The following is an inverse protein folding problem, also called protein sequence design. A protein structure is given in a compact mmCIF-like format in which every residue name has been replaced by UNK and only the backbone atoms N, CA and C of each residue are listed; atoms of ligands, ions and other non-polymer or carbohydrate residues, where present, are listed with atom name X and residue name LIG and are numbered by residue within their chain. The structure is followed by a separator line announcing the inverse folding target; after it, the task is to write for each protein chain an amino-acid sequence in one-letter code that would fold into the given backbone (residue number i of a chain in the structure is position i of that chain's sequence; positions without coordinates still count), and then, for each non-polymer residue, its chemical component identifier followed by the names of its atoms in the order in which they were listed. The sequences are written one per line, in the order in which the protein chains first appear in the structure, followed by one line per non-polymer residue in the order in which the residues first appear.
data_IF_442436172388
#
_entry.id   IF_442436172388
#
_cell.length_a   1.000
_cell.length_b   1.000
_cell.length_c   1.000
_cell.angle_alpha   90.00
_cell.angle_beta   90.00
_cell.angle_gamma   90.00
#
_symmetry.space_group_name_H-M   'P 1'
#
loop_
_entity.id
_entity.type
_entity.pdbx_description
1 polymer ?
#
# COMPACT_ATOMS: atom_id res chain seq x y z
N UNK A 1 29.10 7.78 4.20
CA UNK A 1 28.10 6.72 3.89
C UNK A 1 26.72 7.23 3.43
N UNK A 2 26.66 7.12 2.07
CA UNK A 2 25.49 7.43 0.81
C UNK A 2 24.39 6.58 1.77
N UNK A 3 23.56 6.84 2.18
CA UNK A 3 22.13 5.91 2.79
C UNK A 3 21.76 5.81 1.39
N UNK A 4 21.78 4.46 0.42
CA UNK A 4 20.82 4.08 -0.48
C UNK A 4 19.24 4.15 0.07
N UNK A 5 18.62 5.09 -0.16
CA UNK A 5 17.30 5.22 0.04
C UNK A 5 17.28 3.89 -0.68
N UNK A 6 16.11 2.56 0.26
CA UNK A 6 15.90 1.79 -0.22
C UNK A 6 14.37 2.07 -0.57
N UNK A 7 14.30 1.52 -1.86
CA UNK A 7 13.17 1.68 -2.64
C UNK A 7 11.91 0.80 -1.93
N UNK A 8 10.62 1.55 -2.05
CA UNK A 8 9.25 1.04 -1.48
C UNK A 8 9.30 -0.37 -2.05
N UNK A 9 9.94 -0.30 -2.95
CA UNK A 9 9.83 -1.81 -4.32
C UNK A 9 10.63 -2.58 -3.33
N UNK A 10 11.51 -2.18 -2.39
CA UNK A 10 11.78 -3.93 -1.85
C UNK A 10 12.08 -3.69 -0.56
N UNK A 11 10.54 -3.31 0.08
CA UNK A 11 9.91 -3.51 1.40
C UNK A 11 8.98 -5.06 1.32
N UNK A 12 9.28 -6.04 2.29
CA UNK A 12 8.67 -7.43 1.72
C UNK A 12 7.40 -7.10 2.25
N UNK A 13 6.86 -6.26 2.84
CA UNK A 13 5.34 -5.85 3.14
C UNK A 13 4.52 -5.59 2.05
N UNK A 14 5.28 -4.58 1.03
CA UNK A 14 5.14 -3.58 -0.11
C UNK A 14 4.89 -4.83 -1.14
N UNK A 15 6.10 -5.76 -1.40
CA UNK A 15 6.11 -6.79 -2.40
C UNK A 15 4.98 -7.50 -2.54
N UNK A 16 5.01 -7.81 -0.97
CA UNK A 16 3.43 -8.78 -0.64
C UNK A 16 2.30 -8.18 -1.29
N UNK A 17 2.07 -6.50 -1.16
CA UNK A 17 0.54 -5.89 -1.44
C UNK A 17 0.57 -5.69 -2.34
N UNK A 18 2.22 -5.53 -3.34
CA UNK A 18 1.47 -4.88 -4.65
C UNK A 18 1.72 -6.82 -5.58
N UNK A 19 1.60 -7.73 -4.75
CA UNK A 19 1.46 -8.88 -5.76
C UNK A 19 0.05 -8.96 -5.52
N UNK A 20 -0.56 -9.23 -4.52
CA UNK A 20 -1.80 -8.85 -3.96
C UNK A 20 -2.03 -8.08 -5.41
N UNK A 21 -2.22 -6.80 -5.44
CA UNK A 21 -2.80 -5.89 -6.35
C UNK A 21 -2.36 -6.48 -8.02
N UNK A 22 -1.89 -6.99 -8.38
CA UNK A 22 -1.29 -7.81 -10.00
C UNK A 22 -1.92 -8.94 -9.85
N UNK A 23 -2.68 -10.04 -9.14
CA UNK A 23 -2.91 -11.57 -8.84
C UNK A 23 -4.56 -11.33 -8.83
N UNK A 24 -4.99 -9.92 -8.16
CA UNK A 24 -6.76 -9.58 -8.30
C UNK A 24 -6.63 -8.43 -8.39
N UNK A 25 -7.55 -7.95 -9.30
CA UNK A 25 -7.86 -6.72 -10.28
C UNK A 25 -8.99 -6.04 -9.41
N UNK A 26 -9.86 -6.44 -8.81
CA UNK A 26 -10.54 -5.76 -7.26
C UNK A 26 -9.61 -5.16 -6.46
N UNK A 27 -8.45 -5.62 -5.86
CA UNK A 27 -7.51 -5.52 -5.03
C UNK A 27 -7.05 -4.16 -5.49
N UNK A 28 -6.61 -4.09 -6.83
CA UNK A 28 -5.74 -3.36 -7.32
C UNK A 28 -7.04 -1.88 -7.80
N UNK A 29 -7.86 -2.07 -8.28
CA UNK A 29 -8.96 -0.90 -8.10
C UNK A 29 -9.45 -0.64 -7.01
N UNK A 30 -9.34 -1.60 -5.78
CA UNK A 30 -9.23 -0.78 -4.47
C UNK A 30 -8.45 0.33 -4.35
N UNK A 31 -7.27 -0.23 -4.42
CA UNK A 31 -6.20 0.11 -3.73
C UNK A 31 -5.93 1.77 -5.10
N UNK A 32 -5.92 1.47 -6.17
CA UNK A 32 -5.46 3.01 -6.68
C UNK A 32 -7.17 3.63 -6.20
N UNK A 33 -8.50 3.34 -5.91
CA UNK A 33 -9.25 4.60 -5.82
C UNK A 33 -8.96 4.61 -4.73
N UNK A 34 -8.39 4.33 -3.56
CA UNK A 34 -7.99 4.82 -2.13
C UNK A 34 -6.66 5.87 -2.60
N UNK A 35 -6.06 5.31 -3.24
CA UNK A 35 -4.49 6.47 -3.61
C UNK A 35 -4.60 7.65 -4.03
N UNK A 36 -5.90 7.88 -4.49
CA UNK A 36 -6.08 8.69 -5.43
C UNK A 36 -7.23 9.89 -4.67
N UNK A 37 -7.74 9.17 -3.39
CA UNK A 37 -8.56 9.70 -2.77
C UNK A 37 -7.95 10.90 -1.92
N UNK A 38 -8.47 12.00 -1.66
CA UNK A 38 -7.84 12.95 -0.82
C UNK A 38 -7.38 12.32 0.86
N UNK A 39 -6.14 13.40 1.15
CA UNK A 39 -5.64 12.88 2.61
C UNK A 39 -6.23 11.95 3.79
N UNK A 40 -7.86 12.86 4.09
CA UNK A 40 -8.69 12.81 5.45
C UNK A 40 -9.48 11.42 4.80
N UNK A 41 -10.22 10.84 3.49
CA UNK A 41 -10.99 10.07 3.11
C UNK A 41 -9.78 8.51 3.12
N UNK A 42 -8.94 9.23 2.77
CA UNK A 42 -7.63 7.64 2.46
C UNK A 42 -7.49 7.06 3.88
N UNK A 43 -7.04 7.76 4.31
CA UNK A 43 -6.68 7.57 6.02
C UNK A 43 -7.35 6.82 6.33
N UNK A 44 -9.11 7.47 6.34
CA UNK A 44 -9.95 5.95 6.93
C UNK A 44 -10.09 5.27 6.35
N UNK A 45 -9.99 4.67 4.84
CA UNK A 45 -10.25 3.94 4.38
C UNK A 45 -9.02 3.01 4.44
N UNK A 46 -7.91 3.73 4.47
CA UNK A 46 -6.32 2.80 4.80
C UNK A 46 -6.87 2.02 6.29
N UNK A 47 -7.26 2.94 7.21
CA UNK A 47 -7.43 2.17 8.71
C UNK A 47 -8.28 1.24 8.79
N UNK A 48 -9.49 1.06 8.05
CA UNK A 48 -10.40 0.12 7.29
C UNK A 48 -9.76 -0.71 6.89
N UNK A 49 -8.93 -1.21 6.37
CA UNK A 49 -8.24 -2.04 5.61
C UNK A 49 -7.46 -2.43 6.44
N UNK A 50 -6.60 -1.99 7.29
CA UNK A 50 -5.54 -2.78 8.10
C UNK A 50 -6.44 -3.25 9.23
N UNK A 51 -7.32 -2.53 9.86
CA UNK A 51 -8.51 -3.58 10.84
C UNK A 51 -8.85 -4.63 10.22
N UNK A 52 -9.40 -4.94 8.79
CA UNK A 52 -9.75 -5.99 8.33
C UNK A 52 -8.81 -6.93 8.23
N UNK A 53 -7.53 -6.85 7.41
CA UNK A 53 -6.22 -7.26 7.51
C UNK A 53 -6.14 -8.24 8.74
N UNK A 54 -5.79 -7.67 9.85
CA UNK A 54 -5.71 -7.83 11.03
C UNK A 54 -6.80 -8.68 11.59
N UNK A 55 -7.72 -8.57 11.23
CA UNK A 55 -8.91 -9.22 11.70
C UNK A 55 -8.85 -11.06 10.82
N UNK A 56 -8.15 -10.94 9.58
CA UNK A 56 -7.90 -11.91 8.87
C UNK A 56 -6.86 -12.41 9.02
N UNK A 57 -5.88 -11.87 9.96
CA UNK A 57 -4.81 -12.47 10.59
C UNK A 57 -3.67 -12.89 9.98
N UNK A 58 -3.85 -11.21 8.33
CA UNK A 58 -2.87 -11.03 7.49
C UNK A 58 -1.46 -11.26 8.12
N UNK A 59 -0.27 -11.42 7.16
CA UNK A 59 1.20 -10.92 8.26
C UNK A 59 1.03 -9.49 8.55
N UNK A 60 1.90 -9.13 9.78
CA UNK A 60 1.99 -7.99 10.72
C UNK A 60 2.58 -7.11 9.73
N UNK A 61 3.63 -7.47 8.59
CA UNK A 61 4.37 -6.63 7.88
C UNK A 61 3.10 -6.03 6.39
N UNK A 62 2.48 -7.02 6.49
CA UNK A 62 1.67 -6.43 5.15
C UNK A 62 0.58 -5.35 5.66
N UNK A 63 -0.12 -5.45 6.92
CA UNK A 63 -0.82 -4.45 8.03
C UNK A 63 0.19 -3.37 7.88
N UNK A 64 1.19 -3.28 8.37
CA UNK A 64 2.13 -2.38 8.09
C UNK A 64 2.66 -1.29 7.22
N UNK A 65 2.71 -1.98 6.04
CA UNK A 65 2.92 -1.72 4.51
C UNK A 65 1.49 -0.80 4.11
N UNK A 66 0.47 -1.42 4.70
CA UNK A 66 -1.26 -0.65 4.23
C UNK A 66 -0.95 0.60 5.15
N UNK A 67 -0.36 0.78 6.53
CA UNK A 67 -0.15 1.34 7.34
C UNK A 67 0.50 2.38 6.87
N UNK A 68 1.44 2.30 6.39
CA UNK A 68 2.24 3.48 5.56
C UNK A 68 1.98 4.30 4.93
N UNK A 69 1.08 3.80 3.63
CA UNK A 69 0.25 4.64 2.77
C UNK A 69 -0.60 5.66 3.27
N UNK A 70 -0.75 5.78 4.83
CA UNK A 70 -1.25 7.07 5.15
C UNK A 70 -0.83 8.61 4.96
N UNK A 71 0.86 8.30 4.65
CA UNK A 71 2.12 9.36 4.32
C UNK A 71 1.61 9.19 2.99
N UNK A 72 1.51 10.80 2.69
CA UNK A 72 1.42 11.14 1.14
C UNK A 72 2.45 10.62 0.29
N UNK A 73 3.53 10.83 0.82
CA UNK A 73 4.91 10.53 0.41
C UNK A 73 4.70 9.36 -0.39
N UNK A 74 4.31 8.26 0.65
CA UNK A 74 4.40 6.78 0.47
C UNK A 74 3.46 6.48 -0.26
N UNK A 75 2.61 6.67 -0.38
CA UNK A 75 0.97 6.76 -1.15
C UNK A 75 1.19 7.24 -2.40
N UNK A 76 1.58 8.60 -2.94
CA UNK A 76 2.48 9.05 -4.08
C UNK A 76 3.44 7.88 -5.27
N UNK A 77 3.95 7.39 -3.90
CA UNK A 77 4.67 5.97 -4.76
C UNK A 77 4.74 4.96 -5.12
N UNK A 78 3.68 4.43 -4.80
CA UNK A 78 2.81 3.32 -4.45
C UNK A 78 2.16 3.19 -6.07
N UNK A 79 1.20 4.89 -5.77
CA UNK A 79 0.12 4.85 -7.07
C UNK A 79 1.17 5.39 -8.15
N UNK A 80 2.39 5.24 -8.72
CA UNK A 80 3.25 5.79 -9.54
C UNK A 80 3.30 4.07 -9.90
N UNK A 81 3.77 3.25 -9.04
CA UNK A 81 3.81 1.50 -9.62
C UNK A 81 2.66 1.28 -9.42
N UNK A 82 1.63 1.13 -9.54
CA UNK A 82 0.41 1.02 -9.65
C UNK A 82 0.02 1.43 -11.07
N UNK A 83 -0.32 2.68 -11.37
CA UNK A 83 -0.04 3.41 -12.50
C UNK A 83 0.78 2.95 -13.96
N UNK A 84 2.09 2.62 -13.61
CA UNK A 84 3.08 2.22 -14.61
C UNK A 84 3.63 0.64 -14.74
N UNK A 85 2.46 0.09 -13.85
CA UNK A 85 3.00 -1.01 -13.82
C UNK A 85 4.58 -1.38 -13.20
N UNK A 86 4.13 -2.63 -12.33
CA UNK A 86 5.82 -3.58 -11.95
C UNK A 86 7.11 -3.20 -12.85
#
# INVERSE_FOLDING_TARGET
MKARKQSIAEIDGFIELMGMAKENPKIRAFLLATLQSPPTPRHAQIQALANQLTINRAPPQLVAAVMCLRDDGVAGQVLELLENGP
#
